data_IF_835919246332
#
_entry.id   IF_835919246332
#
_cell.length_a   1.000
_cell.length_b   1.000
_cell.length_c   1.000
_cell.angle_alpha   90.00
_cell.angle_beta   90.00
_cell.angle_gamma   90.00
#
_symmetry.space_group_name_H-M   'P 1'
#
loop_
_entity.id
_entity.type
_entity.pdbx_description
1 polymer ?
#
# COMPACT_ATOMS: atom_id res chain seq x y z
N UNK A 1 -6.71 -9.79 13.78
CA UNK A 1 -7.54 -9.47 12.44
C UNK A 1 -6.66 -10.54 11.86
N UNK A 2 -7.39 -11.19 10.64
CA UNK A 2 -6.54 -12.33 9.80
C UNK A 2 -5.72 -11.61 8.35
N UNK A 3 -4.58 -11.01 8.57
CA UNK A 3 -4.65 -10.45 6.86
C UNK A 3 -4.77 -11.25 5.46
N UNK A 4 -5.59 -12.17 5.31
CA UNK A 4 -6.29 -12.61 3.90
C UNK A 4 -7.57 -12.05 3.60
N UNK A 5 -7.50 -11.23 4.13
CA UNK A 5 -9.20 -10.53 3.75
C UNK A 5 -9.60 -10.14 2.53
N UNK A 6 -8.45 -9.36 1.74
CA UNK A 6 -8.31 -8.84 0.65
C UNK A 6 -8.26 -10.02 -0.68
N UNK A 7 -7.63 -11.39 -0.55
CA UNK A 7 -7.55 -12.44 -1.43
C UNK A 7 -8.88 -13.10 -1.62
N UNK A 8 -9.60 -13.58 -0.93
CA UNK A 8 -10.91 -14.10 -1.35
C UNK A 8 -12.17 -13.10 -1.96
N UNK A 9 -12.12 -11.37 -1.69
CA UNK A 9 -12.64 -10.73 -2.53
C UNK A 9 -12.48 -10.13 -3.77
N UNK A 10 -10.99 -10.66 -4.13
CA UNK A 10 -10.31 -10.02 -5.34
C UNK A 10 -9.95 -10.88 -6.20
N UNK A 11 -10.95 -12.48 -5.83
CA UNK A 11 -10.84 -13.63 -7.11
C UNK A 11 -11.14 -12.86 -8.56
N UNK A 12 -10.31 -12.34 -9.28
CA UNK A 12 -10.45 -11.44 -10.39
C UNK A 12 -9.37 -12.57 -11.52
N UNK A 13 -10.23 -12.58 -13.01
CA UNK A 13 -9.86 -12.91 -13.76
C UNK A 13 -8.68 -12.21 -14.30
N UNK A 14 -9.07 -10.34 -14.65
CA UNK A 14 -8.50 -9.06 -14.35
C UNK A 14 -6.73 -9.29 -13.78
N UNK A 15 -5.90 -9.33 -14.81
CA UNK A 15 -4.78 -9.03 -14.48
C UNK A 15 -4.34 -8.06 -13.99
N UNK A 16 -4.61 -6.86 -14.23
CA UNK A 16 -4.17 -5.29 -13.61
C UNK A 16 -4.76 -5.69 -11.99
N UNK A 17 -5.93 -6.54 -11.82
CA UNK A 17 -6.33 -6.61 -10.23
C UNK A 17 -5.22 -7.61 -9.72
N UNK A 18 -4.90 -8.63 -10.10
CA UNK A 18 -4.08 -9.71 -9.28
C UNK A 18 -2.76 -8.68 -8.99
N UNK A 19 -1.99 -8.03 -9.62
CA UNK A 19 -0.92 -7.52 -9.46
C UNK A 19 -0.90 -6.55 -8.52
N UNK A 20 -2.03 -5.81 -8.26
CA UNK A 20 -2.24 -4.89 -6.92
C UNK A 20 -2.23 -5.75 -5.73
N UNK A 21 -3.08 -6.95 -6.32
CA UNK A 21 -2.77 -7.74 -4.60
C UNK A 21 -1.46 -7.75 -4.31
N UNK A 22 -0.89 -8.60 -5.08
CA UNK A 22 0.99 -8.57 -5.09
C UNK A 22 1.85 -7.63 -4.60
N UNK A 23 1.26 -6.56 -5.26
CA UNK A 23 1.72 -5.09 -4.62
C UNK A 23 1.90 -5.46 -3.20
N UNK A 24 0.41 -5.26 -2.75
CA UNK A 24 0.02 -5.48 -1.44
C UNK A 24 0.95 -6.19 -0.51
N UNK A 25 1.19 -7.38 -1.30
CA UNK A 25 2.17 -8.59 0.10
C UNK A 25 3.37 -7.83 -0.04
N UNK A 26 3.88 -7.37 -0.88
CA UNK A 26 4.97 -6.84 -1.23
C UNK A 26 5.30 -5.68 -0.27
N UNK A 27 4.65 -4.30 0.02
CA UNK A 27 4.49 -3.35 0.91
C UNK A 27 4.39 -3.73 2.44
N UNK A 28 4.14 -5.22 2.70
CA UNK A 28 4.12 -5.72 3.85
C UNK A 28 5.68 -6.50 4.02
N UNK A 29 6.01 -6.82 3.17
CA UNK A 29 7.32 -7.54 2.66
C UNK A 29 8.27 -6.48 3.19
N UNK A 30 8.40 -5.64 2.59
CA UNK A 30 9.61 -4.30 2.92
C UNK A 30 8.98 -4.03 4.80
N UNK A 31 7.59 -4.21 5.29
CA UNK A 31 7.73 -3.57 6.30
C UNK A 31 7.98 -4.64 7.13
N UNK A 32 7.85 -5.66 7.02
CA UNK A 32 8.72 -7.13 7.44
C UNK A 32 10.42 -6.47 7.67
N UNK A 33 10.68 -6.15 6.62
CA UNK A 33 12.39 -6.60 6.18
C UNK A 33 12.67 -5.06 7.25
N UNK A 34 12.17 -4.48 7.63
CA UNK A 34 12.39 -3.18 8.58
C UNK A 34 12.58 -3.67 10.00
N UNK A 35 11.49 -4.56 10.51
CA UNK A 35 11.63 -5.02 11.79
C UNK A 35 12.56 -6.15 11.66
N UNK A 36 12.81 -6.77 10.76
CA UNK A 36 14.04 -7.50 11.53
C UNK A 36 15.17 -6.74 11.27
N UNK A 37 15.41 -5.58 10.62
CA UNK A 37 16.71 -4.98 10.83
C UNK A 37 16.38 -4.03 12.38
N UNK A 38 15.25 -3.90 13.04
CA UNK A 38 15.01 -3.00 14.21
C UNK A 38 16.05 -3.82 15.33
N UNK A 39 15.65 -5.39 15.04
CA UNK A 39 16.58 -6.46 15.96
C UNK A 39 17.55 -6.97 15.34
N UNK A 40 18.62 -5.84 14.56
CA UNK A 40 20.23 -6.23 14.53
C UNK A 40 20.54 -5.06 13.69
N UNK A 41 21.47 -4.53 15.65
CA UNK A 41 22.04 -3.50 15.34
C UNK A 41 22.77 -2.99 14.54
N UNK A 42 23.75 -3.89 14.08
CA UNK A 42 24.66 -3.07 12.89
C UNK A 42 24.33 -2.85 11.29
N UNK A 43 23.01 -3.01 11.56
CA UNK A 43 22.59 -2.82 10.15
C UNK A 43 21.38 -2.12 10.09
N UNK A 44 21.08 -0.90 10.61
CA UNK A 44 20.23 0.01 10.83
C UNK A 44 20.59 0.90 9.67
N UNK A 45 21.62 1.22 8.90
CA UNK A 45 21.70 1.73 7.67
C UNK A 45 20.65 1.46 6.68
N UNK A 46 20.39 0.07 6.86
CA UNK A 46 19.73 -0.78 5.77
C UNK A 46 17.80 -0.64 6.05
N UNK A 47 18.16 0.27 6.89
CA UNK A 47 16.31 0.71 7.72
C UNK A 47 16.18 2.04 6.53
N UNK A 48 16.70 2.68 5.93
CA UNK A 48 16.65 3.86 5.08
C UNK A 48 16.86 3.49 4.07
N UNK A 49 17.26 2.70 3.50
CA UNK A 49 17.60 2.21 1.88
C UNK A 49 16.17 1.20 1.74
N UNK A 50 15.54 0.26 2.81
CA UNK A 50 14.60 -0.22 2.66
C UNK A 50 13.40 0.46 2.64
N UNK A 51 13.43 1.82 3.81
CA UNK A 51 12.36 2.73 3.43
C UNK A 51 11.97 3.50 2.21
N UNK A 52 13.35 4.01 1.41
CA UNK A 52 13.59 4.31 0.13
C UNK A 52 12.76 3.80 -0.71
N UNK A 53 13.39 2.33 -0.48
CA UNK A 53 12.63 1.49 -1.53
C UNK A 53 11.59 1.36 -1.53
N UNK A 54 10.90 1.07 -0.03
CA UNK A 54 9.55 1.03 -0.19
C UNK A 54 8.63 1.90 -0.49
N UNK A 55 9.24 3.59 -0.23
CA UNK A 55 8.59 4.27 -0.74
C UNK A 55 8.48 4.68 -2.36
N UNK A 56 9.77 4.39 -3.04
CA UNK A 56 9.45 4.10 -4.46
C UNK A 56 8.61 3.26 -5.33
N UNK A 57 8.35 2.18 -4.45
CA UNK A 57 8.15 1.09 -5.19
C UNK A 57 6.43 1.76 -4.87
N UNK A 58 6.22 2.12 -3.32
CA UNK A 58 4.20 2.23 -3.36
C UNK A 58 3.92 3.42 -4.27
N UNK A 59 4.83 4.59 -4.98
CA UNK A 59 4.59 5.15 -5.71
C UNK A 59 4.02 5.01 -7.09
N UNK A 60 5.00 3.74 -7.88
CA UNK A 60 3.97 2.44 -8.71
C UNK A 60 3.31 2.54 -8.58
N UNK A 61 3.39 1.71 -7.62
CA UNK A 61 1.59 1.06 -7.24
C UNK A 61 0.28 1.85 -7.19
N UNK A 62 0.86 3.48 -6.60
CA UNK A 62 -0.41 4.22 -6.23
C UNK A 62 -0.82 4.42 -7.81
N UNK A 63 0.03 4.90 -9.15
CA UNK A 63 0.16 5.16 -9.88
C UNK A 63 -0.75 4.00 -11.07
N UNK A 64 -0.17 2.67 -10.54
CA UNK A 64 -0.93 1.91 -11.68
C UNK A 64 -2.57 1.89 -11.19
N UNK A 65 -2.82 1.78 -10.35
CA UNK A 65 -4.11 1.76 -9.20
C UNK A 65 -5.05 2.82 -9.67
N UNK A 66 -4.07 4.02 -9.72
CA UNK A 66 -5.38 5.12 -10.14
C UNK A 66 -5.36 4.57 -11.82
N UNK A 67 -4.47 4.51 -12.11
CA UNK A 67 -4.60 4.24 -13.74
C UNK A 67 -5.96 3.05 -13.95
N UNK A 68 -6.05 2.37 -12.93
CA UNK A 68 -6.67 1.35 -12.97
C UNK A 68 -8.18 1.60 -12.88
N UNK A 69 -8.42 2.28 -11.73
CA UNK A 69 -9.53 3.30 -11.19
C UNK A 69 -9.70 4.01 -12.48
N UNK A 70 -9.35 4.77 -13.25
CA UNK A 70 -9.94 5.70 -14.05
C UNK A 70 -10.29 5.37 -15.12
N UNK A 71 -9.95 3.91 -15.72
CA UNK A 71 -10.28 3.20 -16.45
C UNK A 71 -12.68 3.13 -16.56
N UNK A 72 -12.76 2.83 -15.47
CA UNK A 72 -13.65 2.25 -14.69
C UNK A 72 -14.63 3.05 -14.02
N UNK A 73 -14.12 3.99 -13.23
CA UNK A 73 -15.12 4.74 -12.53
C UNK A 73 -15.65 6.34 -12.48
N UNK A 74 -16.13 6.75 -12.01
CA UNK A 74 -16.29 7.94 -12.07
C UNK A 74 -14.83 8.87 -11.43
N UNK A 75 -14.30 10.18 -12.07
CA UNK A 75 -13.18 10.82 -12.02
C UNK A 75 -13.40 11.49 -10.66
N UNK A 76 -14.44 11.38 -9.86
CA UNK A 76 -14.76 12.20 -8.11
C UNK A 76 -14.06 10.90 -7.05
N UNK A 77 -14.52 9.42 -7.63
CA UNK A 77 -14.37 8.55 -6.82
C UNK A 77 -12.43 8.56 -6.79
N UNK A 78 -12.29 8.29 -8.28
CA UNK A 78 -10.59 8.21 -8.75
C UNK A 78 -9.89 9.21 -7.20
N UNK A 79 -10.12 10.71 -7.06
CA UNK A 79 -10.03 11.47 -6.81
C UNK A 79 -9.98 11.93 -5.22
N UNK A 80 -10.60 10.90 -4.54
CA UNK A 80 -10.83 11.27 -3.25
C UNK A 80 -10.18 9.99 -2.41
N UNK A 81 -9.82 9.08 -3.50
CA UNK A 81 -9.05 7.74 -3.12
C UNK A 81 -7.29 8.30 -3.41
N UNK A 82 -6.85 8.90 -4.61
CA UNK A 82 -5.94 9.63 -4.54
C UNK A 82 -5.24 10.18 -3.49
N UNK A 83 -6.06 11.20 -2.49
CA UNK A 83 -5.80 12.03 -1.64
C UNK A 83 -5.85 10.91 -0.45
N UNK A 84 -6.33 10.20 -0.48
CA UNK A 84 -5.82 9.03 0.83
C UNK A 84 -4.51 8.41 0.38
N UNK A 85 -4.31 8.39 -0.85
CA UNK A 85 -2.73 7.97 -1.31
C UNK A 85 -1.36 8.83 -1.19
N UNK A 86 -2.10 10.33 -1.17
CA UNK A 86 -0.97 11.37 -0.52
C UNK A 86 -0.61 11.29 0.81
N UNK A 87 -1.85 11.16 1.55
CA UNK A 87 -1.82 11.17 3.18
C UNK A 87 -0.63 9.80 3.20
N UNK A 88 -0.92 8.88 2.90
CA UNK A 88 0.04 7.52 3.44
C UNK A 88 1.70 8.11 2.56
N UNK A 89 1.51 8.41 1.84
CA UNK A 89 3.38 9.30 0.95
C UNK A 89 3.76 10.15 2.23
N UNK A 90 2.87 11.10 2.82
CA UNK A 90 3.38 11.93 3.96
C UNK A 90 3.65 11.16 4.80
N UNK A 91 3.24 9.95 5.33
CA UNK A 91 3.76 9.02 6.36
C UNK A 91 5.06 8.38 6.12
N UNK A 92 5.25 7.76 4.71
CA UNK A 92 6.44 7.80 4.39
C UNK A 92 7.26 8.70 4.69
N UNK A 93 7.46 9.26 3.80
CA UNK A 93 8.47 10.76 4.03
C UNK A 93 8.73 11.18 5.71
N UNK A 94 7.38 11.45 6.30
CA UNK A 94 7.85 11.38 7.79
C UNK A 94 8.75 10.61 8.14
N UNK A 95 8.21 9.07 8.32
CA UNK A 95 9.00 7.82 8.45
C UNK A 95 10.46 7.76 8.21
N UNK A 96 10.76 8.30 7.12
CA UNK A 96 12.24 8.82 6.20
C UNK A 96 13.03 9.92 7.11
N UNK A 97 12.13 11.09 7.48
CA UNK A 97 12.88 12.28 7.80
C UNK A 97 13.22 11.96 9.15
N UNK A 98 12.20 10.78 9.84
CA UNK A 98 12.57 10.77 11.54
C UNK A 98 13.85 9.68 11.54
N UNK A 99 13.67 8.67 10.67
CA UNK A 99 15.21 7.82 10.53
C UNK A 99 16.41 8.24 10.12
N UNK A 100 15.97 9.61 9.77
CA UNK A 100 17.33 10.15 9.15
C UNK A 100 18.55 11.10 10.49
N UNK A 101 17.23 11.45 11.22
CA UNK A 101 16.85 12.20 12.43
C UNK A 101 17.93 11.49 13.24
N UNK A 102 17.03 10.51 13.94
CA UNK A 102 17.50 9.25 14.72
C UNK A 102 17.39 8.05 14.37
N UNK A 103 18.63 7.28 13.88
CA UNK A 103 18.53 5.79 13.52
C UNK A 103 18.87 4.64 14.68
N UNK A 104 17.69 4.61 15.66
CA UNK A 104 17.79 3.23 16.33
C UNK A 104 16.75 2.54 16.04
N UNK A 105 17.12 0.98 17.19
CA UNK A 105 15.91 0.38 17.02
C UNK A 105 14.27 0.64 17.61
N UNK A 106 14.36 1.89 18.90
CA UNK A 106 13.73 2.34 18.92
C UNK A 106 12.74 3.38 17.85
N UNK A 107 13.18 4.12 17.01
CA UNK A 107 12.82 4.62 16.15
C UNK A 107 12.53 3.73 15.04
N UNK A 108 13.07 3.00 14.88
CA UNK A 108 12.51 1.75 13.38
C UNK A 108 11.17 0.66 13.76
N UNK A 109 11.08 0.58 15.11
CA UNK A 109 9.87 -0.30 15.48
C UNK A 109 8.69 1.18 15.64
N UNK A 110 8.72 2.37 16.00
CA UNK A 110 7.96 3.22 15.71
C UNK A 110 7.61 3.48 14.81
N UNK A 111 8.62 2.93 13.54
CA UNK A 111 8.22 3.67 11.85
C UNK A 111 7.75 2.18 11.72
N UNK A 112 7.96 1.14 11.82
CA UNK A 112 7.27 -0.35 11.44
C UNK A 112 5.83 -0.26 12.32
N UNK A 113 5.64 0.04 13.57
CA UNK A 113 4.13 -0.39 13.57
C UNK A 113 3.27 1.21 13.46
N UNK A 114 3.59 2.03 12.88
CA UNK A 114 3.13 3.16 12.11
C UNK A 114 2.73 2.91 10.75
N UNK A 115 3.93 2.24 9.85
CA UNK A 115 3.89 2.12 8.66
C UNK A 115 2.60 0.76 8.96
N UNK A 116 2.59 -0.50 9.54
CA UNK A 116 1.96 -1.55 9.57
C UNK A 116 0.25 -1.45 9.25
N UNK A 117 0.32 -0.16 10.77
CA UNK A 117 -1.37 0.43 11.03
C UNK A 117 -2.13 1.11 9.92
N UNK A 118 -1.21 2.22 9.10
CA UNK A 118 -1.69 3.13 8.04
C UNK A 118 -1.80 2.25 6.66
N UNK A 119 -1.01 1.57 6.30
CA UNK A 119 -1.23 0.17 5.19
C UNK A 119 -2.12 -0.80 5.86
N UNK A 120 -2.53 -1.29 6.82
CA UNK A 120 -3.19 -2.03 6.71
C UNK A 120 -5.14 -1.83 6.95
N UNK A 121 -5.08 -0.29 7.33
CA UNK A 121 -6.31 0.37 7.37
C UNK A 121 -6.63 0.97 5.76
N UNK A 122 -5.28 1.31 5.16
CA UNK A 122 -5.96 1.42 3.69
C UNK A 122 -6.13 0.52 3.15
N UNK A 123 -5.34 -0.35 2.83
CA UNK A 123 -5.68 -1.73 2.31
C UNK A 123 -7.09 -2.24 2.71
N UNK A 124 -7.31 -2.63 4.32
CA UNK A 124 -8.48 -3.26 4.00
C UNK A 124 -9.68 -2.74 4.08
N UNK A 125 -9.56 -1.39 4.42
CA UNK A 125 -10.66 -0.60 3.99
C UNK A 125 -11.24 0.38 2.87
N UNK A 126 -10.23 0.68 2.61
CA UNK A 126 -9.94 1.90 1.28
C UNK A 126 -9.96 1.39 -0.22
N UNK A 127 -9.05 0.71 -0.59
CA UNK A 127 -8.77 -0.36 -1.62
C UNK A 127 -9.32 -1.53 -1.93
N UNK A 128 -9.75 -2.08 -0.56
CA UNK A 128 -10.93 -3.38 -0.72
C UNK A 128 -12.37 -2.77 -1.01
N UNK A 129 -12.78 -1.49 -0.43
CA UNK A 129 -13.84 -0.67 -1.20
C UNK A 129 -14.07 -0.12 -2.67
N UNK A 130 -12.83 0.64 -3.29
CA UNK A 130 -13.14 0.99 -4.35
C UNK A 130 -12.61 -0.27 -5.71
N UNK A 131 -11.96 -0.88 -5.22
CA UNK A 131 -11.88 -2.23 -5.83
C UNK A 131 -13.45 -2.76 -6.06
N UNK A 132 -13.83 -3.24 -4.95
CA UNK A 132 -15.69 -3.58 -5.15
C UNK A 132 -16.17 -2.85 -5.96
N UNK A 133 -16.14 -1.39 -5.74
CA UNK A 133 -16.87 -0.76 -6.73
C UNK A 133 -16.58 -0.50 -8.13
N UNK A 134 -15.00 -0.84 -8.86
CA UNK A 134 -14.30 -1.05 -9.82
C UNK A 134 -15.05 -2.52 -10.29
N UNK A 135 -15.22 -3.79 -9.73
CA UNK A 135 -16.08 -5.10 -10.25
C UNK A 135 -17.17 -4.92 -9.97
N UNK A 136 -18.15 -4.15 -9.40
CA UNK A 136 -19.40 -4.12 -9.78
C UNK A 136 -19.94 -3.54 -11.30
N UNK A 137 -18.62 -2.08 -11.72
CA UNK A 137 -18.98 -1.58 -12.99
C UNK A 137 -18.85 -2.72 -14.18
N UNK A 138 -17.59 -3.36 -13.74
CA UNK A 138 -17.44 -4.25 -14.95
C UNK A 138 -18.03 -5.26 -15.26
N UNK A 139 -19.16 -5.74 -14.25
CA UNK A 139 -19.92 -6.48 -14.24
C UNK A 139 -21.29 -5.83 -14.73
N UNK A 140 -21.68 -5.01 -14.36
CA UNK A 140 -22.72 -3.92 -15.18
C UNK A 140 -22.82 -3.99 -16.44
N UNK A 141 -20.94 -3.29 -16.99
CA UNK A 141 -21.12 -3.42 -18.56
C UNK A 141 -20.71 -4.07 -19.49
N UNK A 142 -20.15 -5.64 -18.68
CA UNK A 142 -20.55 -6.85 -19.77
C UNK A 142 -21.55 -7.09 -19.65
N UNK A 143 -23.02 -6.68 -18.80
CA UNK A 143 -24.72 -7.33 -18.94
C UNK A 143 -25.02 -6.76 -20.54
N UNK A 144 -24.47 -5.44 -20.87
CA UNK A 144 -24.94 -5.11 -21.59
C UNK A 144 -24.17 -5.32 -23.50
N UNK A 145 -23.83 -6.35 -23.22
CA UNK A 145 -22.79 -6.86 -25.12
C UNK A 145 -23.46 -8.43 -25.37
#
# INVERSE_FOLDING_TARGET
MKQDSLDEVLQSNDLDVMHLNDDHKDIFNYINRLQKIAEQPNDFEYAIIILERLTSFFVEHVIKEELLLQKYLPAQLVRDHALLHQDELAQLDNSLALLKKQLTSDTIHTVVERLKREFTYHICRSDRKIMLELIKHQKSKKHYH
#
